data_IF_193602254615
#
_entry.id   IF_193602254615
#
_cell.length_a   1.000
_cell.length_b   1.000
_cell.length_c   1.000
_cell.angle_alpha   90.00
_cell.angle_beta   90.00
_cell.angle_gamma   90.00
#
_symmetry.space_group_name_H-M   'P 1'
#
loop_
_entity.id
_entity.type
_entity.pdbx_description
1 polymer ?
#
# COMPACT_ATOMS: atom_id res chain seq x y z
N UNK A 1 4.32 18.94 -5.87
CA UNK A 1 4.49 17.62 -5.25
C UNK A 1 3.06 17.23 -4.20
N UNK A 2 2.16 16.36 -4.79
CA UNK A 2 1.20 16.51 -4.08
C UNK A 2 1.71 16.23 -2.31
N UNK A 3 1.21 16.46 -1.01
CA UNK A 3 1.77 16.14 0.33
C UNK A 3 1.24 14.89 0.74
N UNK A 4 1.49 13.94 1.13
CA UNK A 4 1.63 12.27 1.30
C UNK A 4 0.71 12.46 3.29
N UNK A 5 0.67 13.74 3.65
CA UNK A 5 0.01 13.48 4.82
C UNK A 5 -1.82 13.66 4.24
N UNK A 6 -1.93 14.42 2.81
CA UNK A 6 -3.21 14.86 2.54
C UNK A 6 -3.91 13.11 2.10
N UNK A 7 -3.21 12.43 1.84
CA UNK A 7 -3.59 11.00 0.84
C UNK A 7 -4.21 10.37 2.57
N UNK A 8 -3.48 10.44 3.49
CA UNK A 8 -4.01 9.69 4.84
C UNK A 8 -5.36 10.41 5.25
N UNK A 9 -5.11 11.39 5.46
CA UNK A 9 -6.30 12.16 5.64
C UNK A 9 -7.61 12.07 4.64
N UNK A 10 -7.36 11.48 3.22
CA UNK A 10 -8.55 11.10 2.62
C UNK A 10 -8.94 9.47 3.02
N UNK A 11 -7.88 8.91 3.35
CA UNK A 11 -7.88 7.32 3.74
C UNK A 11 -8.70 7.68 5.60
N UNK A 12 -8.16 8.09 6.23
CA UNK A 12 -9.48 8.71 7.47
C UNK A 12 -10.44 8.64 7.03
N UNK A 13 -11.12 9.85 6.07
CA UNK A 13 -12.21 10.08 5.70
C UNK A 13 -13.43 8.95 5.45
N UNK A 14 -12.66 8.32 4.18
CA UNK A 14 -13.14 7.27 4.04
C UNK A 14 -13.47 6.13 4.68
N UNK A 15 -12.65 6.02 5.69
CA UNK A 15 -12.74 4.80 6.03
C UNK A 15 -13.80 5.39 8.00
N UNK A 16 -13.93 6.30 7.59
CA UNK A 16 -14.84 6.74 8.80
C UNK A 16 -16.11 7.43 7.78
N UNK A 17 -16.40 7.84 7.16
CA UNK A 17 -17.99 7.60 6.29
C UNK A 17 -18.29 6.27 5.70
N UNK A 18 -17.63 5.34 5.24
CA UNK A 18 -17.68 4.26 5.36
C UNK A 18 -18.53 3.38 6.34
N UNK A 19 -18.00 3.41 7.79
CA UNK A 19 -18.12 2.65 8.73
C UNK A 19 -18.87 3.05 9.93
N UNK A 20 -19.31 4.80 9.61
CA UNK A 20 -20.89 4.93 9.90
C UNK A 20 -21.93 4.51 9.05
N UNK A 21 -21.77 4.47 7.96
CA UNK A 21 -22.70 4.17 6.99
C UNK A 21 -22.99 2.89 6.72
N UNK A 22 -22.49 1.95 7.93
CA UNK A 22 -22.43 0.75 7.54
C UNK A 22 -22.23 -0.24 6.74
N UNK A 23 -21.38 0.66 5.70
CA UNK A 23 -20.78 -0.49 4.54
C UNK A 23 -19.67 -1.18 4.74
N UNK A 24 -19.87 -2.46 3.92
CA UNK A 24 -18.84 -3.10 4.18
C UNK A 24 -17.60 -2.78 2.75
N UNK A 25 -16.65 -2.78 3.27
CA UNK A 25 -15.49 -2.31 2.26
C UNK A 25 -14.23 -2.74 2.57
N UNK A 26 -13.25 -3.41 2.20
CA UNK A 26 -11.73 -3.15 2.26
C UNK A 26 -10.68 -2.35 1.51
N UNK A 27 -9.25 -1.81 1.96
CA UNK A 27 -8.62 -1.28 1.55
C UNK A 27 -8.17 -1.88 0.38
N UNK A 28 -7.70 -1.67 -0.81
CA UNK A 28 -6.71 -2.64 -1.97
C UNK A 28 -5.30 -1.49 -2.41
N UNK A 29 -5.00 -1.93 -3.52
CA UNK A 29 -4.11 -0.80 -4.35
C UNK A 29 -3.13 -0.62 -3.28
N UNK A 30 -2.05 0.65 -4.09
CA UNK A 30 -0.73 0.94 -3.53
C UNK A 30 -0.78 1.40 -1.78
N UNK A 31 -2.28 2.01 -1.46
CA UNK A 31 -2.49 2.10 -0.01
C UNK A 31 -2.76 1.10 1.06
N UNK A 32 -3.38 -0.02 0.23
CA UNK A 32 -3.04 -0.85 1.10
C UNK A 32 -1.34 -1.83 1.24
N UNK A 33 -0.90 -2.14 0.29
CA UNK A 33 0.24 -2.39 -0.07
C UNK A 33 1.22 -1.60 0.89
N UNK A 34 1.17 0.01 1.13
CA UNK A 34 1.84 0.50 2.21
C UNK A 34 1.62 0.13 3.08
N UNK A 35 0.40 -0.41 3.69
CA UNK A 35 -0.13 -0.46 5.12
C UNK A 35 0.59 -1.88 5.58
N UNK A 36 0.39 -2.54 4.65
CA UNK A 36 1.12 -4.43 5.09
C UNK A 36 2.83 -4.04 4.65
N UNK A 37 3.52 -2.67 4.57
CA UNK A 37 4.97 -2.68 4.42
C UNK A 37 5.98 -2.47 3.25
N UNK A 38 4.70 -2.69 2.12
CA UNK A 38 5.69 -1.96 0.85
C UNK A 38 5.65 -0.53 0.65
N UNK A 39 5.89 -0.25 -0.37
CA UNK A 39 6.92 1.29 -0.94
C UNK A 39 5.28 1.73 -0.66
N UNK A 40 5.89 3.24 -0.18
CA UNK A 40 4.89 4.68 0.01
C UNK A 40 4.00 4.16 -1.40
N UNK A 41 2.78 4.93 -1.83
CA UNK A 41 1.84 5.74 -2.62
C UNK A 41 1.71 7.11 -2.70
N UNK A 42 1.65 7.06 -3.94
CA UNK A 42 1.55 8.69 -4.31
C UNK A 42 0.41 8.76 -5.06
N UNK A 43 -0.50 7.67 -5.51
CA UNK A 43 -1.79 7.52 -5.94
C UNK A 43 -3.16 7.81 -5.60
N UNK A 44 -4.07 6.84 -6.16
CA UNK A 44 -5.36 7.23 -5.72
C UNK A 44 -5.76 6.04 -4.53
N UNK A 45 -6.56 6.58 -4.28
CA UNK A 45 -7.22 5.78 -2.65
C UNK A 45 -7.62 4.72 -3.29
N UNK A 46 -8.33 3.29 -3.22
CA UNK A 46 -8.78 2.32 -3.55
C UNK A 46 -9.20 1.61 -2.72
N UNK A 47 -10.77 1.43 -2.34
CA UNK A 47 -11.40 0.62 -2.02
C UNK A 47 -12.35 -0.47 -2.62
N UNK A 48 -12.56 -1.83 -2.36
CA UNK A 48 -13.08 -2.50 -2.71
C UNK A 48 -14.48 -2.78 -2.23
N UNK A 49 -15.76 -2.32 -2.81
CA UNK A 49 -17.47 -2.41 -2.15
C UNK A 49 -18.12 -3.43 -2.76
N UNK A 50 -18.89 -4.17 -2.29
CA UNK A 50 -20.03 -4.63 -3.10
C UNK A 50 -20.41 -3.92 -4.27
N UNK A 51 -21.01 -4.43 -5.43
CA UNK A 51 -21.68 -3.08 -6.10
C UNK A 51 -22.97 -3.07 -5.61
N UNK A 52 -23.74 -3.48 -4.94
CA UNK A 52 -24.92 -2.80 -4.41
C UNK A 52 -24.89 -1.78 -3.59
N UNK A 53 -23.84 -2.19 -2.73
CA UNK A 53 -23.29 -0.82 -2.02
C UNK A 53 -22.78 0.62 -2.31
N UNK A 54 -21.88 -0.03 -3.56
CA UNK A 54 -21.60 1.29 -4.41
C UNK A 54 -21.87 2.94 -4.42
N UNK A 55 -23.06 2.90 -5.12
CA UNK A 55 -24.38 4.21 -4.43
C UNK A 55 -23.98 4.10 -3.24
N UNK A 56 -24.16 3.99 -2.33
CA UNK A 56 -24.40 4.15 -0.47
C UNK A 56 -22.51 4.78 0.03
N UNK A 57 -21.83 4.21 -0.54
CA UNK A 57 -20.36 4.01 -0.29
C UNK A 57 -20.27 5.80 -0.76
N UNK A 58 -20.62 6.03 -1.94
CA UNK A 58 -20.41 7.58 -2.57
C UNK A 58 -21.38 8.48 -1.84
N UNK A 59 -22.37 8.10 -1.37
CA UNK A 59 -23.14 9.18 -0.99
C UNK A 59 -22.60 8.84 0.66
N UNK A 60 -22.37 8.33 1.21
CA UNK A 60 -21.77 8.42 2.71
C UNK A 60 -20.46 8.89 2.45
N UNK A 61 -19.62 9.13 2.05
CA UNK A 61 -18.54 10.10 1.38
C UNK A 61 -18.93 11.69 1.11
N UNK A 62 -20.14 11.97 0.13
CA UNK A 62 -20.36 13.04 -0.07
C UNK A 62 -21.00 13.62 1.50
N UNK A 63 -22.19 13.18 1.75
CA UNK A 63 -22.52 13.46 3.03
C UNK A 63 -22.03 14.11 4.48
N UNK A 64 -21.11 12.88 4.30
CA UNK A 64 -20.04 13.37 5.89
C UNK A 64 -19.26 14.16 5.43
N UNK A 65 -18.36 14.22 4.25
CA UNK A 65 -16.69 14.80 4.18
C UNK A 65 -16.85 16.01 3.06
N UNK A 66 -18.25 15.94 2.41
CA UNK A 66 -18.29 16.69 1.06
C UNK A 66 -18.00 16.25 -0.02
N UNK A 67 -17.00 15.39 -0.02
CA UNK A 67 -16.39 14.71 -1.36
C UNK A 67 -17.58 14.34 -2.70
N UNK A 68 -16.78 15.02 -3.75
CA UNK A 68 -17.48 15.00 -4.87
C UNK A 68 -17.80 13.98 -6.12
N UNK A 69 -18.26 13.49 -6.27
CA UNK A 69 -18.90 12.51 -6.74
C UNK A 69 -18.19 12.71 -8.63
N UNK A 70 -18.24 11.66 -9.07
CA UNK A 70 -17.55 11.54 -11.03
C UNK A 70 -18.32 10.37 -11.34
N UNK A 71 -18.65 10.55 -12.52
CA UNK A 71 -19.57 9.67 -13.19
C UNK A 71 -18.27 9.33 -13.78
N UNK A 72 -18.04 7.95 -13.37
CA UNK A 72 -17.01 6.83 -14.40
C UNK A 72 -17.44 6.81 -15.73
N UNK A 73 -16.73 6.01 -16.71
CA UNK A 73 -16.78 6.25 -17.96
C UNK A 73 -17.02 4.28 -18.01
N UNK A 74 -16.22 3.51 -16.61
CA UNK A 74 -16.08 2.23 -16.44
C UNK A 74 -17.02 1.46 -15.67
N UNK A 75 -17.44 0.50 -16.02
CA UNK A 75 -18.42 -0.52 -15.61
C UNK A 75 -18.25 -1.41 -13.77
N UNK A 76 -16.78 -0.90 -13.43
CA UNK A 76 -16.54 -1.66 -12.38
C UNK A 76 -16.00 -0.99 -11.48
N UNK A 77 -16.34 0.50 -11.16
CA UNK A 77 -15.95 1.14 -10.42
C UNK A 77 -17.26 2.56 -10.29
N UNK A 78 -17.23 3.22 -9.44
CA UNK A 78 -17.16 4.46 -9.01
C UNK A 78 -16.26 5.09 -8.45
N UNK A 79 -16.40 6.94 -8.59
CA UNK A 79 -15.06 7.67 -8.24
C UNK A 79 -15.61 8.78 -7.37
N UNK A 80 -14.68 9.05 -6.60
CA UNK A 80 -15.10 10.36 -6.01
C UNK A 80 -13.87 11.42 -5.48
N UNK A 81 -13.85 12.56 -5.16
CA UNK A 81 -12.86 13.73 -5.23
C UNK A 81 -13.16 13.98 -3.39
N UNK A 82 -11.94 13.88 -2.94
CA UNK A 82 -11.35 14.63 -1.89
C UNK A 82 -10.40 15.97 -2.06
N UNK A 83 -10.91 17.29 -2.50
CA UNK A 83 -10.55 18.00 -2.87
C UNK A 83 -9.41 17.47 -4.43
N UNK A 84 -8.08 16.99 -3.89
CA UNK A 84 -7.11 16.86 -5.05
C UNK A 84 -7.13 15.21 -5.25
N UNK A 85 -7.99 14.87 -4.49
CA UNK A 85 -7.50 13.34 -4.20
C UNK A 85 -8.26 12.44 -5.13
N UNK A 86 -8.14 11.73 -5.53
CA UNK A 86 -8.62 10.74 -6.34
C UNK A 86 -9.31 9.36 -5.18
N UNK A 87 -10.42 9.01 -4.64
CA UNK A 87 -10.85 7.53 -4.46
C UNK A 87 -11.75 6.53 -5.61
N UNK A 88 -10.87 5.92 -5.79
CA UNK A 88 -11.75 4.46 -6.67
C UNK A 88 -12.94 3.84 -6.01
N UNK A 89 -13.63 3.57 -5.92
CA UNK A 89 -14.58 2.87 -5.07
C UNK A 89 -14.92 1.14 -6.13
N UNK A 90 -13.73 0.74 -5.95
CA UNK A 90 -14.21 -0.62 -6.84
C UNK A 90 -15.10 -1.69 -6.31
N UNK A 91 -16.24 -2.40 -7.68
CA UNK A 91 -16.95 -3.56 -6.76
C UNK A 91 -16.90 -4.54 -8.25
N UNK A 92 -15.87 -4.58 -9.48
CA UNK A 92 -15.72 -5.17 -10.33
C UNK A 92 -14.11 -5.82 -11.00
N UNK A 93 -13.48 -5.37 -9.62
CA UNK A 93 -11.86 -5.74 -10.25
C UNK A 93 -11.54 -7.00 -11.24
N UNK A 94 -10.93 -6.48 -12.37
CA UNK A 94 -10.19 -8.14 -13.25
C UNK A 94 -11.32 -8.66 -13.75
N UNK A 95 -13.07 -8.12 -13.86
CA UNK A 95 -14.35 -8.45 -14.48
C UNK A 95 -14.45 -9.36 -12.66
N UNK A 96 -14.04 -9.76 -11.55
CA UNK A 96 -14.93 -10.66 -10.74
C UNK A 96 -15.39 -9.24 -9.76
N UNK A 97 -16.25 -10.19 -9.78
CA UNK A 97 -17.69 -9.38 -8.92
C UNK A 97 -16.99 -9.28 -7.35
N UNK A 98 -17.07 -8.30 -6.43
CA UNK A 98 -16.51 -8.22 -5.57
C UNK A 98 -17.97 -8.75 -4.38
N UNK A 99 -17.46 -9.61 -3.76
CA UNK A 99 -18.57 -10.37 -2.72
C UNK A 99 -18.33 -10.60 -1.44
N UNK A 100 -18.99 -10.72 0.00
CA UNK A 100 -18.82 -10.69 0.77
C UNK A 100 -17.55 -11.75 1.40
N UNK A 101 -17.59 -13.20 0.50
CA UNK A 101 -16.03 -13.63 0.82
C UNK A 101 -15.20 -12.83 0.13
N UNK A 102 -14.92 -11.93 -0.79
CA UNK A 102 -13.98 -11.40 -1.35
C UNK A 102 -13.84 -10.17 -0.22
N UNK A 103 -14.59 -9.58 0.43
CA UNK A 103 -14.21 -8.78 1.89
C UNK A 103 -13.70 -9.37 3.12
N UNK A 104 -14.28 -10.68 3.32
CA UNK A 104 -14.10 -11.18 4.68
C UNK A 104 -12.46 -11.84 4.59
N UNK A 105 -11.97 -11.47 3.54
CA UNK A 105 -10.35 -11.90 3.49
C UNK A 105 -9.48 -10.49 3.94
N UNK A 106 -10.34 -9.26 3.87
CA UNK A 106 -9.10 -8.21 4.73
C UNK A 106 -9.12 -8.43 6.37
N UNK A 107 -8.31 -7.87 6.59
CA UNK A 107 -7.59 -7.80 7.90
C UNK A 107 -7.65 -6.38 8.45
N UNK A 108 -8.39 -6.20 10.12
CA UNK A 108 -8.34 -4.90 10.36
C UNK A 108 -6.76 -4.40 10.22
N UNK A 109 -6.01 -3.37 9.96
CA UNK A 109 -4.23 -3.13 10.25
C UNK A 109 -4.85 -1.46 10.50
N UNK A 110 -3.63 -0.73 11.02
CA UNK A 110 -3.67 0.73 10.67
C UNK A 110 -3.10 1.28 9.45
N UNK A 111 -3.47 2.28 9.50
CA UNK A 111 -3.34 2.67 8.16
C UNK A 111 -3.05 4.68 8.61
N UNK A 112 -1.59 4.90 8.94
CA UNK A 112 -1.66 5.80 9.52
C UNK A 112 -2.84 6.30 10.48
N UNK A 113 -3.21 6.93 10.77
CA UNK A 113 -4.09 7.32 12.24
C UNK A 113 -5.64 6.74 11.83
N UNK A 114 -5.75 6.46 11.13
CA UNK A 114 -7.25 4.98 10.79
C UNK A 114 -6.68 3.45 11.07
N UNK A 115 -8.04 2.82 11.36
CA UNK A 115 -7.70 1.33 11.39
C UNK A 115 -9.11 0.60 10.59
N UNK A 116 -8.70 0.17 9.73
CA UNK A 116 -9.74 -0.07 8.50
C UNK A 116 -9.32 -1.57 7.85
N UNK A 117 -10.00 -2.26 7.50
CA UNK A 117 -10.16 -3.50 6.67
C UNK A 117 -8.85 -3.41 5.30
N UNK A 118 -7.78 -4.45 5.52
CA UNK A 118 -7.33 -4.04 4.14
C UNK A 118 -6.85 -5.19 3.86
N UNK A 119 -6.93 -5.45 2.02
CA UNK A 119 -7.35 -6.85 1.24
C UNK A 119 -5.82 -7.54 1.75
N UNK A 120 -5.78 -8.59 1.99
CA UNK A 120 -4.37 -9.66 2.25
C UNK A 120 -3.02 -9.43 0.92
N UNK A 121 -1.62 -9.44 1.31
CA UNK A 121 -0.67 -9.63 0.07
C UNK A 121 -0.80 -10.06 -1.35
N UNK A 122 -1.43 -11.35 -0.64
CA UNK A 122 -1.72 -12.05 -2.28
C UNK A 122 -2.86 -11.81 -3.15
N UNK A 123 -3.58 -11.40 -2.71
CA UNK A 123 -4.77 -10.65 -3.18
C UNK A 123 -4.42 -9.17 -4.07
N UNK A 124 -3.47 -8.49 -2.98
CA UNK A 124 -3.00 -7.46 -3.93
C UNK A 124 -2.01 -7.45 -5.06
N UNK A 125 -1.19 -8.67 -4.81
CA UNK A 125 -0.30 -8.77 -6.25
C UNK A 125 -1.25 -9.78 -7.05
N UNK A 126 -2.23 -10.97 -6.65
CA UNK A 126 -2.70 -11.31 -7.47
C UNK A 126 -3.54 -10.32 -8.67
N UNK A 127 -4.44 -9.43 -8.10
CA UNK A 127 -4.74 -8.17 -8.45
C UNK A 127 -3.74 -7.52 -9.52
N UNK A 128 -2.97 -7.04 -8.98
CA UNK A 128 -2.15 -6.33 -9.96
C UNK A 128 -1.16 -6.77 -11.30
N UNK A 129 -1.35 -8.23 -11.00
CA UNK A 129 -0.73 -8.61 -12.15
C UNK A 129 -1.48 -9.48 -12.98
N UNK A 130 -2.61 -9.58 -13.13
CA UNK A 130 -3.74 -9.80 -13.75
C UNK A 130 -4.08 -8.79 -14.64
N UNK A 131 -3.86 -7.56 -14.59
CA UNK A 131 -4.30 -6.37 -15.19
C UNK A 131 -2.64 -6.48 -16.37
N UNK A 132 -1.69 -7.12 -16.40
CA UNK A 132 -0.87 -7.43 -17.41
C UNK A 132 -1.41 -7.80 -18.90
N UNK A 133 -0.88 -7.28 -20.09
CA UNK A 133 -1.58 -7.31 -21.31
C UNK A 133 -0.20 -6.71 -22.17
N UNK A 134 -1.19 -7.02 -23.49
CA UNK A 134 0.01 -6.65 -24.78
C UNK A 134 0.00 -5.22 -24.85
N UNK A 135 -0.84 -4.66 -24.11
CA UNK A 135 -0.86 -2.61 -23.92
C UNK A 135 -0.37 -2.30 -22.51
N UNK A 136 -0.26 -3.33 -21.62
CA UNK A 136 0.17 -2.96 -20.27
C UNK A 136 1.36 -3.86 -19.75
N UNK A 137 2.41 -4.07 -20.09
CA UNK A 137 3.11 -5.12 -19.66
C UNK A 137 4.60 -3.91 -19.05
N UNK A 138 4.51 -3.46 -17.97
CA UNK A 138 5.28 -3.06 -17.16
C UNK A 138 5.61 -3.82 -15.73
N UNK A 139 6.50 -5.13 -15.27
CA UNK A 139 6.71 -5.34 -14.10
C UNK A 139 7.39 -4.72 -13.16
N UNK A 140 7.73 -3.29 -13.18
CA UNK A 140 8.59 -2.15 -12.21
C UNK A 140 7.81 -2.02 -10.88
N UNK A 141 6.62 -1.81 -10.74
CA UNK A 141 5.82 -1.79 -9.60
C UNK A 141 5.60 -3.03 -8.71
N UNK A 142 4.70 -4.05 -9.64
CA UNK A 142 4.70 -5.50 -9.26
C UNK A 142 5.71 -6.30 -8.77
N UNK A 143 6.54 -6.21 -9.45
CA UNK A 143 8.28 -6.47 -8.39
C UNK A 143 8.47 -6.00 -7.33
N UNK A 144 8.30 -4.19 -6.89
CA UNK A 144 8.34 -4.24 -6.28
C UNK A 144 7.49 -4.28 -4.99
N UNK A 145 6.50 -4.62 -5.51
CA UNK A 145 5.02 -4.97 -4.35
C UNK A 145 5.42 -6.59 -4.17
N UNK A 146 5.70 -7.59 -5.18
CA UNK A 146 6.31 -9.02 -4.93
C UNK A 146 7.86 -8.98 -3.49
N UNK A 147 8.56 -7.83 -4.14
CA UNK A 147 9.72 -8.39 -3.07
C UNK A 147 9.26 -7.68 -1.61
N UNK A 148 8.88 -6.70 -1.45
CA UNK A 148 8.54 -6.07 0.06
C UNK A 148 7.70 -6.78 0.68
N UNK A 149 6.30 -7.76 0.20
CA UNK A 149 5.29 -8.45 0.49
C UNK A 149 5.50 -9.61 0.46
N UNK A 150 6.82 -10.17 -0.06
CA UNK A 150 7.33 -11.53 -0.11
C UNK A 150 6.95 -12.76 0.57
N UNK A 151 6.86 -12.47 2.23
CA UNK A 151 7.05 -13.21 3.08
C UNK A 151 5.40 -13.16 3.74
N UNK A 152 4.39 -12.45 2.90
CA UNK A 152 3.06 -12.55 3.35
C UNK A 152 2.11 -13.03 2.08
N UNK A 153 3.21 -13.20 0.80
CA UNK A 153 2.29 -13.58 -0.38
C UNK A 153 2.17 -15.28 -0.25
N UNK A 154 1.45 -15.71 -0.32
CA UNK A 154 0.89 -17.29 -1.02
C UNK A 154 0.87 -17.46 -2.01
N UNK A 155 2.43 -17.67 -2.66
CA UNK A 155 2.82 -17.41 -3.76
C UNK A 155 2.26 -19.13 -5.06
N UNK A 156 1.95 -20.08 -4.06
CA UNK A 156 0.91 -21.29 -4.65
C UNK A 156 -0.09 -20.33 -5.23
N UNK A 157 -1.05 -20.09 -4.20
CA UNK A 157 -2.17 -19.06 -4.51
C UNK A 157 -2.44 -18.09 -5.52
N UNK A 158 -1.60 -17.48 -5.81
CA UNK A 158 -0.95 -16.17 -6.86
C UNK A 158 -0.91 -17.51 -8.11
N UNK A 159 0.24 -18.06 -8.03
CA UNK A 159 0.48 -19.33 -9.54
C UNK A 159 -1.27 -20.45 -9.74
N UNK A 160 -2.25 -20.40 -8.68
CA UNK A 160 -2.99 -21.17 -9.00
C UNK A 160 -4.30 -19.88 -9.61
N UNK A 161 -4.53 -18.75 -9.08
CA UNK A 161 -5.27 -17.83 -9.47
C UNK A 161 -4.89 -17.24 -11.13
N UNK A 162 -3.76 -17.04 -11.31
CA UNK A 162 -3.39 -16.40 -12.24
C UNK A 162 -3.14 -17.57 -13.58
N UNK A 163 -3.60 -18.99 -13.57
CA UNK A 163 -3.10 -19.79 -14.41
C UNK A 163 -3.74 -19.69 -15.67
N UNK A 164 -3.13 -19.21 -16.59
CA UNK A 164 -3.57 -19.09 -17.78
C UNK A 164 -3.34 -17.60 -18.61
N UNK A 165 -2.43 -16.93 -18.04
CA UNK A 165 -1.93 -15.37 -18.52
C UNK A 165 -0.43 -15.85 -18.20
N UNK A 166 -0.06 -15.73 -19.26
CA UNK A 166 1.41 -15.56 -19.63
C UNK A 166 2.34 -14.88 -19.29
N UNK A 167 1.89 -13.63 -19.51
CA UNK A 167 2.13 -12.48 -18.20
C UNK A 167 2.80 -12.65 -17.43
N UNK A 168 1.80 -13.27 -16.56
CA UNK A 168 1.86 -13.65 -15.18
C UNK A 168 2.78 -14.94 -14.75
N UNK A 169 2.87 -15.81 -15.90
CA UNK A 169 3.72 -16.84 -15.67
C UNK A 169 5.19 -16.33 -15.87
N UNK A 170 5.50 -15.34 -17.25
CA UNK A 170 6.35 -14.49 -17.09
C UNK A 170 7.10 -14.29 -16.11
N UNK A 171 6.30 -12.48 -15.17
CA UNK A 171 6.58 -12.27 -13.84
C UNK A 171 7.08 -13.26 -12.67
N UNK A 172 6.07 -14.14 -12.76
CA UNK A 172 6.56 -15.32 -11.29
C UNK A 172 7.50 -16.07 -11.65
N UNK A 173 7.94 -16.21 -12.75
CA UNK A 173 8.91 -16.85 -13.75
C UNK A 173 9.93 -16.56 -12.88
N UNK A 174 9.88 -14.62 -13.07
CA UNK A 174 11.25 -13.89 -12.89
C UNK A 174 11.51 -13.81 -11.29
N UNK A 175 9.98 -13.89 -10.49
CA UNK A 175 10.03 -13.56 -9.21
C UNK A 175 10.96 -14.72 -8.55
N UNK A 176 10.68 -16.08 -9.07
CA UNK A 176 11.59 -17.40 -9.20
C UNK A 176 13.19 -16.60 -9.40
N UNK A 177 13.87 -16.65 -10.46
CA UNK A 177 14.83 -15.85 -10.19
C UNK A 177 15.22 -14.87 -9.68
N UNK A 178 15.18 -14.13 -9.10
CA UNK A 178 15.09 -13.45 -8.14
C UNK A 178 15.27 -13.89 -6.94
N UNK A 179 15.09 -14.85 -6.47
CA UNK A 179 14.94 -15.51 -5.00
C UNK A 179 13.90 -14.93 -4.20
N UNK A 180 12.60 -14.80 -4.83
CA UNK A 180 11.46 -14.00 -4.31
C UNK A 180 10.37 -14.28 -3.89
N UNK A 181 10.51 -16.12 -4.57
CA UNK A 181 9.47 -16.62 -4.42
C UNK A 181 10.42 -18.21 -3.77
N UNK A 182 9.87 -18.27 -2.02
CA UNK A 182 10.27 -18.99 -1.50
C UNK A 182 10.45 -20.64 -2.00
N UNK A 183 11.64 -20.96 -2.02
CA UNK A 183 11.94 -22.41 -2.95
C UNK A 183 11.06 -23.52 -2.17
N UNK A 184 10.15 -24.11 -2.62
CA UNK A 184 9.28 -24.95 -2.15
C UNK A 184 9.93 -26.22 -1.81
N UNK A 185 9.85 -26.58 -0.33
CA UNK A 185 10.57 -27.05 0.63
C UNK A 185 11.21 -28.66 0.27
N UNK A 186 12.25 -28.56 -0.57
CA UNK A 186 12.60 -30.03 -0.56
C UNK A 186 13.70 -30.38 1.13
N UNK A 187 12.89 -30.94 1.30
CA UNK A 187 13.92 -31.00 2.41
C UNK A 187 15.57 -31.17 2.67
N UNK A 188 16.92 -30.35 3.06
CA UNK A 188 17.56 -30.28 3.21
C UNK A 188 18.31 -29.50 2.01
N UNK A 189 18.12 -28.02 2.45
CA UNK A 189 19.65 -27.12 2.32
C UNK A 189 19.62 -26.39 3.73
N UNK A 190 20.42 -26.82 4.90
CA UNK A 190 21.27 -26.07 5.53
C UNK A 190 21.63 -24.87 4.53
N UNK A 191 21.48 -23.63 4.10
CA UNK A 191 22.10 -22.99 3.58
C UNK A 191 21.96 -21.32 3.76
N UNK A 192 23.54 -20.95 4.36
CA UNK A 192 23.46 -19.33 4.95
C UNK A 192 22.73 -18.46 3.97
N UNK A 193 21.49 -17.46 4.37
CA UNK A 193 21.26 -16.49 3.82
C UNK A 193 22.51 -15.48 3.33
N UNK A 194 22.11 -14.88 2.11
CA UNK A 194 23.55 -13.96 1.67
C UNK A 194 23.56 -12.74 2.65
N UNK A 195 23.93 -11.82 3.19
CA UNK A 195 24.26 -10.72 3.41
C UNK A 195 22.96 -9.97 3.21
N UNK A 196 22.83 -9.72 1.83
CA UNK A 196 22.25 -8.72 1.37
C UNK A 196 20.18 -9.46 1.66
N UNK A 197 19.77 -10.37 0.96
CA UNK A 197 18.72 -11.42 1.64
C UNK A 197 18.28 -11.20 2.86
N UNK A 198 19.17 -11.19 4.39
CA UNK A 198 19.24 -10.64 5.38
C UNK A 198 18.45 -9.44 6.09
N UNK A 199 19.38 -8.23 4.85
CA UNK A 199 19.52 -7.04 4.67
C UNK A 199 17.97 -6.35 4.17
N UNK A 200 17.64 -7.18 3.47
CA UNK A 200 16.16 -6.64 2.88
C UNK A 200 15.46 -7.91 3.33
N UNK A 201 15.51 -8.77 4.90
CA UNK A 201 13.97 -8.57 5.41
C UNK A 201 14.05 -7.99 6.30
N UNK A 202 15.38 -7.27 6.73
CA UNK A 202 15.14 -6.31 8.16
C UNK A 202 14.39 -4.91 7.59
N UNK A 203 14.80 -4.56 6.32
CA UNK A 203 14.10 -2.86 5.66
C UNK A 203 12.82 -4.02 5.46
N UNK A 204 12.10 -5.09 5.18
CA UNK A 204 11.12 -5.62 5.01
C UNK A 204 10.06 -5.02 6.61
N UNK A 205 10.71 -5.99 7.56
CA UNK A 205 9.98 -5.45 8.91
C UNK A 205 10.17 -4.24 9.17
N UNK A 206 11.20 -3.61 9.31
CA UNK A 206 11.32 -2.01 9.77
C UNK A 206 10.01 -0.81 8.85
N UNK A 207 9.99 -1.57 7.59
CA UNK A 207 8.63 -0.66 7.07
C UNK A 207 7.29 -1.32 7.16
N UNK A 208 7.05 -2.16 7.55
CA UNK A 208 6.30 -2.43 8.34
C UNK A 208 5.54 -1.91 9.79
N UNK A 209 6.59 -1.84 10.43
CA UNK A 209 7.12 -1.43 11.78
C UNK A 209 6.32 -0.10 11.60
N UNK A 210 7.40 0.98 10.75
CA UNK A 210 7.18 2.35 10.55
C UNK A 210 5.52 2.74 10.04
N UNK A 211 4.87 2.17 9.25
CA UNK A 211 4.11 2.25 8.59
C UNK A 211 2.68 2.22 9.70
N UNK A 212 3.01 1.00 10.25
CA UNK A 212 2.45 0.85 11.68
C UNK A 212 1.66 1.52 12.73
N UNK A 213 2.91 2.30 12.89
CA UNK A 213 3.25 3.29 14.12
C UNK A 213 2.50 4.16 13.69
N UNK A 214 1.37 4.71 15.51
CA UNK A 214 0.69 6.04 14.78
C UNK A 214 1.17 7.45 15.23
N UNK A 215 2.44 7.49 15.20
CA UNK A 215 2.99 8.34 15.56
C UNK A 215 3.91 8.88 14.96
N UNK A 216 4.69 7.86 13.76
CA UNK A 216 5.15 8.17 12.91
C UNK A 216 4.71 7.70 11.30
N UNK A 217 3.72 6.54 11.06
CA UNK A 217 3.12 6.45 10.07
C UNK A 217 2.85 7.28 9.00
N UNK A 218 3.63 8.00 8.26
CA UNK A 218 3.61 8.99 7.42
C UNK A 218 3.99 8.33 5.79
N UNK A 219 3.09 8.35 4.90
CA UNK A 219 3.13 7.98 3.28
C UNK A 219 4.44 9.03 2.98
N UNK A 220 5.36 8.19 2.32
CA UNK A 220 6.74 8.74 1.66
C UNK A 220 8.41 8.62 2.48
N UNK A 221 8.00 7.72 3.10
CA UNK A 221 9.19 7.29 3.57
C UNK A 221 9.01 5.89 3.68
N UNK A 222 10.19 5.43 3.12
CA UNK A 222 10.87 3.96 3.09
C UNK A 222 11.76 3.67 3.25
N UNK A 223 12.29 2.33 4.01
CA UNK A 223 13.39 2.01 3.76
C UNK A 223 13.92 1.15 2.78
N UNK A 224 15.19 1.01 2.55
CA UNK A 224 15.78 0.44 1.32
C UNK A 224 17.15 -0.63 1.98
N UNK A 225 17.35 -1.57 1.63
CA UNK A 225 18.21 -1.97 1.62
C UNK A 225 19.54 -1.77 0.67
N UNK A 226 20.92 -1.89 1.44
CA UNK A 226 21.96 -1.78 0.33
C UNK A 226 23.21 -2.15 1.06
N UNK A 227 23.04 -3.44 0.63
CA UNK A 227 24.65 -4.49 1.02
C UNK A 227 24.08 -4.64 2.39
N UNK A 228 24.77 -4.21 3.18
CA UNK A 228 25.16 -4.47 5.03
C UNK A 228 24.44 -2.72 5.47
N UNK A 229 24.10 -1.98 4.48
CA UNK A 229 23.39 -0.78 5.16
C UNK A 229 21.47 -0.67 4.83
N UNK A 230 21.04 -0.18 6.04
CA UNK A 230 19.45 -0.04 5.57
C UNK A 230 19.44 1.63 5.32
N UNK A 231 18.89 2.26 4.45
CA UNK A 231 18.79 3.32 4.25
C UNK A 231 17.21 3.70 4.19
N UNK A 232 17.00 4.72 4.81
CA UNK A 232 15.52 5.55 5.44
C UNK A 232 15.77 6.63 3.87
N UNK A 233 14.76 6.62 3.36
CA UNK A 233 14.54 7.46 2.30
C UNK A 233 13.04 7.88 2.26
N UNK A 234 12.70 9.36 2.69
CA UNK A 234 11.75 9.96 2.04
C UNK A 234 11.76 11.52 2.43
N UNK A 235 10.45 12.28 3.03
CA UNK A 235 10.70 13.51 2.79
C UNK A 235 9.23 13.54 4.43
N UNK A 236 9.87 14.43 5.19
CA UNK A 236 8.74 14.39 6.44
C UNK A 236 8.93 15.82 6.51
N UNK A 237 7.35 16.10 7.37
CA UNK A 237 6.87 17.07 7.54
C UNK A 237 7.78 17.87 8.33
N UNK A 238 8.27 17.71 9.80
CA UNK A 238 9.25 18.27 10.92
C UNK A 238 10.11 17.60 11.23
N UNK A 239 11.18 18.34 11.85
CA UNK A 239 12.94 17.52 12.59
C UNK A 239 12.16 16.60 13.85
N UNK A 240 10.50 17.04 14.22
CA UNK A 240 10.35 16.39 15.61
C UNK A 240 9.84 14.95 14.68
N UNK A 241 8.80 14.86 13.74
CA UNK A 241 9.10 13.53 13.14
C UNK A 241 9.74 12.85 12.58
N UNK A 242 10.88 13.56 11.66
CA UNK A 242 12.22 12.57 11.52
C UNK A 242 12.84 12.44 12.86
N UNK A 243 12.89 13.08 13.77
CA UNK A 243 13.72 12.51 15.22
C UNK A 243 13.03 10.99 15.64
N UNK A 244 11.37 11.05 15.42
CA UNK A 244 11.23 9.96 15.92
C UNK A 244 10.81 9.01 15.05
N UNK A 245 11.10 8.91 13.87
CA UNK A 245 11.37 8.10 12.37
C UNK A 245 12.30 7.41 12.62
N UNK A 246 13.83 8.00 12.72
CA UNK A 246 15.39 7.50 13.16
C UNK A 246 15.06 7.27 14.24
N UNK A 247 14.64 7.61 15.57
CA UNK A 247 14.50 6.41 16.68
C UNK A 247 13.57 4.81 16.55
N UNK A 248 12.57 5.08 16.00
CA UNK A 248 12.58 4.06 15.88
C UNK A 248 12.52 2.78 14.77
N UNK A 249 13.65 3.70 13.83
CA UNK A 249 14.43 2.63 13.05
C UNK A 249 15.54 1.99 13.73
N UNK A 250 16.06 2.68 14.50
CA UNK A 250 17.38 2.03 15.47
C UNK A 250 17.10 0.77 16.06
N UNK A 251 15.93 1.25 16.85
CA UNK A 251 15.57 0.13 17.72
C UNK A 251 14.99 -0.75 16.93
N UNK A 252 15.06 -0.96 15.79
CA UNK A 252 14.38 -2.39 15.18
C UNK A 252 15.03 -2.78 14.38
N UNK A 253 16.23 -1.98 13.87
CA UNK A 253 17.52 -2.30 13.02
C UNK A 253 18.39 -3.83 13.13
N UNK A 254 18.09 -4.38 14.59
CA UNK A 254 18.82 -5.71 14.97
C UNK A 254 20.52 -5.66 14.26
N UNK A 255 21.07 -4.09 14.78
CA UNK A 255 22.77 -4.64 14.41
C UNK A 255 22.78 -3.94 13.04
N UNK A 256 21.53 -3.79 11.91
CA UNK A 256 22.48 -3.14 10.58
C UNK A 256 22.35 -1.44 10.88
N UNK A 257 23.80 -1.31 10.23
CA UNK A 257 23.59 0.15 10.28
C UNK A 257 22.57 1.08 9.88
N UNK A 258 21.98 1.99 10.02
CA UNK A 258 21.19 3.23 9.31
C UNK A 258 21.86 4.68 8.84
N UNK A 259 21.62 4.68 7.57
CA UNK A 259 21.95 5.56 6.66
C UNK A 259 20.68 6.58 6.63
N UNK A 260 20.76 7.88 7.61
CA UNK A 260 19.17 8.65 7.26
C UNK A 260 19.52 9.46 6.04
N UNK A 261 18.63 9.47 4.85
CA UNK A 261 18.13 10.19 3.78
C UNK A 261 17.39 10.84 3.58
N UNK A 262 16.30 10.98 5.05
CA UNK A 262 14.88 11.53 4.61
C UNK A 262 15.10 13.27 4.69
N UNK A 263 14.84 14.17 3.81
CA UNK A 263 14.52 15.61 4.13
C UNK A 263 13.44 16.05 4.66
N UNK A 264 13.75 16.86 5.14
CA UNK A 264 12.77 17.68 6.00
C UNK A 264 12.56 18.65 5.87
N UNK A 265 11.08 18.89 5.10
CA UNK A 265 10.46 19.77 4.31
C UNK A 265 9.87 20.70 5.40
N UNK A 266 9.70 21.60 5.21
CA UNK A 266 9.35 22.77 6.38
C UNK A 266 7.40 23.30 5.60
N UNK A 267 6.49 22.19 5.99
CA UNK A 267 5.05 22.80 5.34
C UNK A 267 4.93 24.63 6.08
N UNK A 268 5.50 25.24 4.86
CA UNK A 268 4.68 26.95 4.74
C UNK A 268 3.27 26.44 4.69
N UNK A 269 2.96 26.99 6.06
CA UNK A 269 1.73 27.27 6.49
C UNK A 269 1.16 28.55 5.79
N UNK A 270 0.52 28.78 4.76
CA UNK A 270 -0.01 29.80 3.86
C UNK A 270 -1.31 30.38 4.16
N UNK A 271 -1.73 30.27 5.54
CA UNK A 271 -2.62 30.79 6.14
C UNK A 271 -2.47 32.21 6.88
N UNK A 272 -1.28 32.78 6.40
CA UNK A 272 -0.71 34.40 6.32
C UNK A 272 -0.55 35.04 5.28
N UNK A 273 -1.17 35.41 4.76
CA UNK A 273 -1.50 36.20 3.72
C UNK A 273 -2.47 36.80 3.01
N UNK A 274 -3.75 36.63 4.31
CA UNK A 274 -5.16 38.09 4.04
C UNK A 274 -5.04 38.75 5.13
N UNK A 275 -4.29 39.91 4.88
CA UNK A 275 -3.87 41.47 5.47
C UNK A 275 -2.91 41.98 4.57
N UNK A 276 -2.74 42.72 3.68
CA UNK A 276 -2.68 43.75 3.52
C UNK A 276 -3.03 44.22 2.04
N UNK A 277 -4.01 45.30 2.29
CA UNK A 277 -4.51 47.05 1.84
C UNK A 277 -5.22 46.12 0.23
#
# INVERSE_FOLDING_TARGET
MREPTAMLRTLTRVACALDDAGVEYALTGGCAVYARGGPPSDHDVDVLVRPESAADAVEAMRRMFGMRPVEPEESWLTKVYDGDWLVDVIYRPNENTVSNATLARAERLRVGPASMPVMPATYLLTDKILVLGPHRCDFAEPLQWARSLREQIDWAGVRRATSGSPYTEAFLWLCRRLDLVPAETTTQRSAVMSLDARSQYVAERLSRVLAQDPEIGELGVSVEADGDELRLVGVVSSHEQHAHLVRAASDHSEGHRIRDEIRVVATVDTSAEEDVS
#
